data_IF_243330958454
#
_entry.id   IF_243330958454
#
_cell.length_a   1.000
_cell.length_b   1.000
_cell.length_c   1.000
_cell.angle_alpha   90.00
_cell.angle_beta   90.00
_cell.angle_gamma   90.00
#
_symmetry.space_group_name_H-M   'P 1'
#
loop_
_entity.id
_entity.type
_entity.pdbx_description
1 polymer ?
#
# COMPACT_ATOMS: atom_id res chain seq x y z
N UNK A 1 -47.66 -12.91 24.42
CA UNK A 1 -47.00 -12.19 24.14
C UNK A 1 -45.65 -11.71 23.43
N UNK A 2 -45.72 -11.39 22.16
CA UNK A 2 -44.80 -10.89 21.54
C UNK A 2 -44.81 -9.52 20.84
N UNK A 3 -44.22 -8.51 21.18
CA UNK A 3 -44.56 -7.15 20.50
C UNK A 3 -43.13 -6.90 19.28
N UNK A 4 -43.14 -6.69 18.35
CA UNK A 4 -42.38 -5.98 17.30
C UNK A 4 -42.11 -5.02 18.14
N UNK A 5 -40.95 -4.20 17.90
CA UNK A 5 -40.23 -3.03 17.50
C UNK A 5 -39.09 -2.82 18.05
N UNK A 6 -37.96 -2.23 17.14
CA UNK A 6 -37.06 -2.02 17.95
C UNK A 6 -35.65 -2.21 16.70
N UNK A 7 -35.94 -2.02 15.40
CA UNK A 7 -34.92 -1.55 14.89
C UNK A 7 -34.88 -0.48 14.55
N UNK A 8 -33.92 0.40 15.37
CA UNK A 8 -33.80 2.06 15.31
C UNK A 8 -32.57 2.04 15.86
N UNK A 9 -31.80 1.30 15.96
CA UNK A 9 -30.34 1.78 16.35
C UNK A 9 -29.20 2.59 15.29
N UNK A 10 -29.72 4.04 15.12
CA UNK A 10 -28.23 4.34 14.70
C UNK A 10 -27.66 4.50 13.11
N UNK A 11 -28.96 5.57 12.00
CA UNK A 11 -28.21 6.21 11.51
C UNK A 11 -28.03 7.49 11.67
N UNK A 12 -27.06 7.27 12.60
CA UNK A 12 -26.51 8.78 13.03
C UNK A 12 -25.06 9.28 12.56
N UNK A 13 -24.92 9.19 11.41
CA UNK A 13 -23.66 9.72 11.02
C UNK A 13 -23.57 10.86 10.83
N UNK A 14 -22.89 11.94 10.98
CA UNK A 14 -22.24 13.04 10.79
C UNK A 14 -21.64 13.07 9.03
N UNK A 15 -21.41 14.51 8.35
CA UNK A 15 -21.46 14.31 7.38
C UNK A 15 -19.80 13.78 6.76
N UNK A 16 -19.19 13.16 7.67
CA UNK A 16 -17.56 12.82 8.14
C UNK A 16 -17.98 11.08 7.36
N UNK A 17 -18.93 10.78 8.35
CA UNK A 17 -19.40 9.60 8.16
C UNK A 17 -20.04 8.66 6.74
N UNK A 18 -20.62 9.64 5.95
CA UNK A 18 -20.80 9.81 4.57
C UNK A 18 -19.97 10.02 3.93
N UNK A 19 -18.96 10.34 3.68
CA UNK A 19 -17.89 10.30 2.86
C UNK A 19 -16.76 9.09 3.11
N UNK A 20 -15.98 8.86 4.38
CA UNK A 20 -15.94 7.43 4.54
C UNK A 20 -16.67 6.53 3.82
N UNK A 21 -17.74 6.06 4.01
CA UNK A 21 -18.91 5.09 3.55
C UNK A 21 -18.71 5.29 2.07
N UNK A 22 -18.85 6.13 1.45
CA UNK A 22 -18.56 6.42 -0.56
C UNK A 22 -17.37 5.87 -0.77
N UNK A 23 -16.19 6.08 0.18
CA UNK A 23 -14.60 5.93 -0.30
C UNK A 23 -14.76 4.23 0.02
N UNK A 24 -15.02 3.43 1.07
CA UNK A 24 -15.08 2.16 1.78
C UNK A 24 -16.05 1.51 0.32
N UNK A 25 -16.63 2.30 -0.03
CA UNK A 25 -17.94 1.63 -1.12
C UNK A 25 -17.34 1.72 -2.68
N UNK A 26 -16.05 2.17 -2.98
CA UNK A 26 -15.58 2.44 -4.16
C UNK A 26 -14.67 1.48 -4.36
N UNK A 27 -13.97 1.67 -3.18
CA UNK A 27 -13.03 0.32 -2.24
C UNK A 27 -13.49 -1.49 -2.99
N UNK A 28 -14.47 -1.37 -1.97
CA UNK A 28 -15.37 -2.60 -2.63
C UNK A 28 -15.42 -3.21 -3.85
N UNK A 29 -15.52 -1.80 -4.79
CA UNK A 29 -16.27 -1.75 -6.04
C UNK A 29 -15.16 -2.14 -6.77
N UNK A 30 -13.58 -1.48 -6.49
CA UNK A 30 -12.33 -1.75 -7.26
C UNK A 30 -12.05 -2.99 -7.14
N UNK A 31 -12.14 -3.45 -5.23
CA UNK A 31 -11.81 -5.54 -5.54
C UNK A 31 -12.31 -6.44 -6.17
N UNK A 32 -13.82 -5.97 -6.00
CA UNK A 32 -14.44 -6.69 -7.18
C UNK A 32 -14.13 -6.98 -8.40
N UNK A 33 -13.78 -6.09 -9.07
CA UNK A 33 -13.20 -5.89 -10.41
C UNK A 33 -11.74 -6.37 -10.13
N UNK A 34 -10.87 -6.06 -9.17
CA UNK A 34 -9.52 -7.01 -9.06
C UNK A 34 -9.72 -8.06 -9.49
N UNK A 35 -11.02 -8.88 -7.88
CA UNK A 35 -11.56 -10.36 -8.38
C UNK A 35 -11.95 -10.99 -9.09
N UNK A 36 -12.65 -10.36 -9.80
CA UNK A 36 -12.90 -10.31 -11.53
C UNK A 36 -12.03 -10.63 -12.68
N UNK A 37 -11.39 -10.17 -12.68
CA UNK A 37 -10.84 -9.87 -13.84
C UNK A 37 -9.25 -9.55 -14.05
N UNK A 38 -8.60 -9.23 -12.81
CA UNK A 38 -7.21 -9.23 -12.25
C UNK A 38 -6.86 -7.61 -12.67
N UNK A 39 -7.62 -6.77 -13.09
CA UNK A 39 -7.90 -5.17 -13.21
C UNK A 39 -8.33 -4.28 -12.01
N UNK A 40 -7.51 -3.76 -10.92
CA UNK A 40 -8.00 -3.30 -10.09
C UNK A 40 -7.95 -1.46 -10.47
N UNK A 41 -7.66 -0.82 -9.42
CA UNK A 41 -7.29 0.80 -9.27
C UNK A 41 -6.98 1.47 -8.32
N UNK A 42 -6.75 3.09 -8.32
CA UNK A 42 -5.87 3.32 -7.18
C UNK A 42 -6.84 4.76 -7.11
N UNK A 43 -6.73 5.30 -5.82
CA UNK A 43 -7.81 6.43 -5.41
C UNK A 43 -6.87 7.26 -4.70
N UNK A 44 -6.46 8.35 -5.32
CA UNK A 44 -5.49 9.69 -4.86
C UNK A 44 -6.91 10.27 -3.49
N UNK A 45 -6.15 10.22 -2.53
CA UNK A 45 -6.68 10.36 -1.24
C UNK A 45 -6.43 12.17 -1.09
N UNK A 46 -5.62 12.45 -1.51
CA UNK A 46 -5.11 14.46 -1.94
C UNK A 46 -5.60 15.03 -2.87
N UNK A 47 -6.28 14.40 -3.96
CA UNK A 47 -7.37 14.97 -4.85
C UNK A 47 -8.88 15.14 -4.30
N UNK A 48 -8.75 14.22 -3.66
CA UNK A 48 -10.02 14.66 -2.90
C UNK A 48 -10.44 15.43 -1.37
N UNK A 49 -11.69 16.59 -1.35
CA UNK A 49 -11.40 17.55 -0.27
C UNK A 49 -11.82 16.61 1.16
N UNK A 50 -10.52 15.64 0.93
CA UNK A 50 -10.78 14.64 2.02
C UNK A 50 -10.37 15.69 3.90
N UNK A 51 -11.01 15.28 5.07
CA UNK A 51 -10.71 16.39 5.90
C UNK A 51 -9.90 15.02 6.85
N UNK A 52 -9.21 15.70 7.96
CA UNK A 52 -8.21 14.93 8.93
C UNK A 52 -9.11 13.87 9.55
N UNK A 53 -10.18 14.66 10.01
CA UNK A 53 -10.88 13.46 10.13
C UNK A 53 -11.74 12.29 9.68
N UNK A 54 -11.99 12.46 8.06
CA UNK A 54 -11.90 11.53 7.53
C UNK A 54 -11.18 10.39 7.12
N UNK A 55 -10.09 11.17 6.74
CA UNK A 55 -9.32 10.13 7.37
C UNK A 55 -8.62 9.18 7.69
N UNK A 56 -8.76 9.72 9.48
CA UNK A 56 -8.44 8.42 9.74
C UNK A 56 -9.48 7.55 10.55
N UNK A 57 -10.86 8.43 9.70
CA UNK A 57 -11.79 6.83 10.21
C UNK A 57 -11.90 6.25 8.99
N UNK A 58 -11.04 6.39 7.86
CA UNK A 58 -10.76 5.54 6.65
C UNK A 58 -9.46 4.84 6.94
N UNK A 59 -8.77 5.10 7.79
CA UNK A 59 -7.31 4.46 8.35
C UNK A 59 -7.66 3.68 9.24
N UNK A 60 -8.95 3.49 10.24
CA UNK A 60 -9.24 2.76 11.02
C UNK A 60 -10.08 1.77 10.81
N UNK A 61 -10.58 1.83 9.73
CA UNK A 61 -11.64 1.08 9.17
C UNK A 61 -11.30 -0.04 7.75
N UNK A 62 -10.23 0.55 7.43
CA UNK A 62 -9.14 -0.32 6.65
C UNK A 62 -8.05 -0.93 7.49
N UNK A 63 -7.78 -0.55 8.54
CA UNK A 63 -6.59 -1.08 9.50
C UNK A 63 -5.90 -1.72 9.34
N UNK A 64 -4.38 -2.27 9.49
CA UNK A 64 -2.99 -2.43 8.88
C UNK A 64 -3.24 -3.88 9.03
N UNK A 65 -2.42 -4.83 8.36
CA UNK A 65 -2.93 -5.77 7.65
C UNK A 65 -0.75 -6.86 7.93
N UNK A 66 -0.80 -7.46 7.27
CA UNK A 66 0.30 -8.60 7.76
C UNK A 66 1.55 -7.65 7.00
N UNK A 67 1.51 -7.29 5.66
CA UNK A 67 2.83 -6.87 5.08
C UNK A 67 2.75 -5.11 5.11
N UNK A 68 3.60 -4.85 5.40
CA UNK A 68 4.47 -3.70 5.50
C UNK A 68 5.78 -3.82 4.81
N UNK A 69 6.04 -2.41 3.89
CA UNK A 69 7.32 -1.95 3.27
C UNK A 69 7.75 -0.65 3.28
N UNK A 70 8.89 -0.64 3.59
CA UNK A 70 9.19 1.01 3.88
C UNK A 70 10.39 1.26 2.27
N UNK A 71 10.44 2.13 1.91
CA UNK A 71 11.72 2.31 1.01
C UNK A 71 12.04 3.62 1.41
N UNK A 72 13.56 3.64 1.39
CA UNK A 72 14.09 5.03 1.99
C UNK A 72 14.58 5.80 0.75
N UNK A 73 14.18 5.77 -0.73
CA UNK A 73 14.81 6.69 -1.51
C UNK A 73 13.82 7.61 -1.50
N UNK A 74 14.64 8.47 -2.03
CA UNK A 74 13.79 9.89 -2.53
C UNK A 74 12.72 10.32 -1.64
N UNK A 75 12.88 10.85 -0.38
CA UNK A 75 12.06 11.06 0.61
C UNK A 75 11.41 10.10 1.42
N UNK A 76 11.31 8.64 0.85
CA UNK A 76 10.98 7.71 1.05
C UNK A 76 9.41 7.68 1.20
N UNK A 77 9.05 6.19 1.37
CA UNK A 77 7.81 5.93 0.83
C UNK A 77 7.55 4.83 2.11
N UNK A 78 5.99 5.00 2.76
CA UNK A 78 5.52 4.07 3.43
C UNK A 78 4.54 3.13 2.45
N UNK A 79 4.23 1.77 2.75
CA UNK A 79 3.33 0.92 1.69
C UNK A 79 3.15 -0.26 2.31
N UNK A 80 1.32 -0.13 3.00
CA UNK A 80 1.33 -1.60 3.93
C UNK A 80 -0.15 -1.87 3.30
N UNK A 81 -0.18 -3.50 3.14
CA UNK A 81 -1.74 -4.10 2.79
C UNK A 81 -2.76 -3.25 4.28
N UNK A 82 -3.96 -3.17 3.74
CA UNK A 82 -4.59 -2.88 4.92
C UNK A 82 -5.18 -4.64 5.65
N UNK A 83 -6.13 -4.76 6.43
CA UNK A 83 -6.93 -6.13 7.19
C UNK A 83 -7.50 -6.79 5.49
N UNK A 84 -7.89 -6.01 4.99
CA UNK A 84 -8.10 -6.33 3.50
C UNK A 84 -7.09 -6.65 2.16
N UNK A 85 -6.99 -7.91 1.87
CA UNK A 85 -6.09 -8.37 1.14
C UNK A 85 -6.40 -7.67 -0.47
N UNK A 86 -5.38 -7.26 -1.01
CA UNK A 86 -5.22 -6.41 -2.27
C UNK A 86 -5.58 -5.04 -2.40
N UNK A 87 -5.78 -4.91 -0.62
CA UNK A 87 -6.23 -3.17 -0.68
C UNK A 87 -5.13 -2.53 -0.04
N UNK A 88 -3.98 -1.94 -0.42
CA UNK A 88 -2.87 -1.31 -0.14
C UNK A 88 -2.81 0.03 -0.04
N UNK A 89 -2.36 0.53 0.88
CA UNK A 89 -2.47 2.49 1.39
C UNK A 89 -0.36 2.59 1.03
N UNK A 90 -0.42 3.61 0.35
CA UNK A 90 0.78 3.98 -0.48
C UNK A 90 0.90 5.68 -0.04
N UNK A 91 1.99 5.67 0.49
CA UNK A 91 2.54 7.23 1.11
C UNK A 91 3.68 7.51 0.84
N UNK A 92 4.12 8.48 0.10
CA UNK A 92 5.19 8.78 -0.48
C UNK A 92 5.32 10.32 0.26
N UNK A 93 6.70 10.49 0.79
CA UNK A 93 7.10 11.66 1.49
C UNK A 93 7.94 12.61 0.42
N UNK A 94 8.13 14.01 0.54
CA UNK A 94 8.70 14.59 -0.10
C UNK A 94 10.18 14.49 0.24
N UNK A 95 11.56 14.99 -0.22
CA UNK A 95 12.27 15.67 0.69
C UNK A 95 12.55 16.47 2.08
N UNK A 96 11.15 17.16 1.80
CA UNK A 96 10.93 18.00 3.08
C UNK A 96 10.35 17.01 3.91
N UNK A 97 9.92 15.61 3.95
CA UNK A 97 9.37 14.70 5.29
C UNK A 97 8.07 15.36 4.71
N UNK A 98 7.11 15.47 4.21
CA UNK A 98 5.93 15.87 4.35
C UNK A 98 5.39 14.97 3.16
N UNK A 99 3.71 14.99 3.60
CA UNK A 99 3.45 13.41 2.28
C UNK A 99 3.38 14.38 1.08
N UNK A 100 3.95 13.52 0.03
CA UNK A 100 3.90 14.50 -1.51
C UNK A 100 2.28 13.59 -2.28
N UNK A 101 2.96 12.29 -1.58
CA UNK A 101 1.15 12.05 -2.29
C UNK A 101 0.75 10.57 -1.67
N UNK A 102 -0.82 10.37 -1.68
CA UNK A 102 -1.18 9.13 -0.71
C UNK A 102 -2.44 8.90 -1.38
N UNK A 103 -2.12 7.39 -1.31
CA UNK A 103 -3.18 6.75 -2.47
C UNK A 103 -3.30 5.33 -2.11
N UNK A 104 -5.29 4.88 -1.89
CA UNK A 104 -5.51 3.54 -1.92
C UNK A 104 -5.08 3.23 -2.81
N UNK A 105 -4.51 1.83 -3.27
CA UNK A 105 -4.09 1.39 -4.19
C UNK A 105 -4.84 -0.29 -3.56
N UNK A 106 -5.82 -0.68 -5.25
CA UNK A 106 -6.59 -1.86 -4.85
C UNK A 106 -5.84 -2.64 -5.91
N UNK A 107 -4.84 -3.57 -5.44
CA UNK A 107 -3.94 -4.48 -6.78
C UNK A 107 -3.30 -6.07 -5.78
N UNK A 108 -2.90 -6.62 -6.76
CA UNK A 108 -2.38 -7.38 -6.15
C UNK A 108 -0.66 -7.21 -5.13
N UNK A 109 -0.08 -6.23 -5.79
CA UNK A 109 0.83 -5.84 -5.56
C UNK A 109 1.04 -4.52 -6.05
N UNK A 110 1.29 -3.97 -4.90
CA UNK A 110 1.56 -1.95 -5.42
C UNK A 110 3.04 -1.67 -6.46
N UNK A 111 2.58 -1.03 -7.46
CA UNK A 111 3.76 -0.84 -8.65
C UNK A 111 5.36 -0.75 -7.57
N UNK A 112 5.16 0.49 -7.32
CA UNK A 112 6.32 0.66 -6.11
C UNK A 112 7.11 -0.34 -5.56
N UNK A 113 6.74 -1.67 -5.21
CA UNK A 113 7.22 -2.81 -4.50
C UNK A 113 7.61 -3.65 -5.97
N UNK A 114 7.51 -3.34 -7.17
CA UNK A 114 7.92 -4.21 -8.22
C UNK A 114 9.32 -4.14 -8.47
N UNK A 115 10.29 -4.74 -8.88
CA UNK A 115 11.68 -4.33 -9.34
C UNK A 115 11.30 -4.04 -10.67
N UNK A 116 11.88 -2.86 -10.66
CA UNK A 116 12.23 -2.34 -12.49
C UNK A 116 13.01 -3.28 -12.79
N UNK A 117 12.98 -3.68 -14.24
CA UNK A 117 13.93 -4.15 -15.78
C UNK A 117 15.77 -3.68 -15.68
N UNK A 118 15.48 -2.49 -15.26
CA UNK A 118 17.11 -1.86 -15.43
C UNK A 118 17.80 -1.91 -13.87
N UNK A 119 17.27 -2.55 -12.73
CA UNK A 119 17.92 -2.82 -11.97
C UNK A 119 17.99 -4.28 -11.68
N UNK A 120 17.40 -5.20 -12.50
CA UNK A 120 17.76 -6.41 -12.80
C UNK A 120 18.76 -6.77 -13.29
N UNK A 121 19.06 -6.07 -14.54
CA UNK A 121 20.51 -6.34 -15.43
C UNK A 121 21.59 -5.65 -14.72
N UNK A 122 21.29 -4.60 -13.81
CA UNK A 122 22.21 -4.12 -12.79
C UNK A 122 23.01 -5.21 -11.96
N UNK A 123 21.77 -5.71 -11.17
CA UNK A 123 21.87 -6.86 -10.14
C UNK A 123 22.90 -8.13 -10.25
N UNK A 124 22.38 -8.49 -11.81
CA UNK A 124 22.60 -9.58 -12.14
C UNK A 124 24.32 -9.48 -12.31
N UNK A 125 24.92 -8.22 -12.99
CA UNK A 125 26.42 -7.86 -13.31
C UNK A 125 27.20 -8.10 -12.09
N UNK A 126 26.64 -6.90 -11.20
CA UNK A 126 27.04 -6.66 -9.90
C UNK A 126 27.29 -8.05 -8.69
N UNK A 127 26.34 -9.21 -9.28
CA UNK A 127 26.47 -10.48 -8.67
C UNK A 127 27.80 -11.24 -9.18
N UNK A 128 27.78 -11.59 -10.28
CA UNK A 128 28.62 -11.98 -11.01
C UNK A 128 30.24 -11.75 -10.76
N UNK A 129 30.15 -10.18 -10.74
CA UNK A 129 31.62 -9.62 -9.99
C UNK A 129 32.18 -10.32 -8.80
N UNK A 130 31.08 -10.01 -7.84
CA UNK A 130 31.04 -10.59 -6.30
C UNK A 130 31.64 -12.14 -6.61
N UNK A 131 31.06 -13.14 -7.19
CA UNK A 131 31.32 -14.08 -7.48
C UNK A 131 32.72 -14.36 -7.94
N UNK A 132 32.96 -13.98 -9.06
CA UNK A 132 34.29 -13.87 -9.39
C UNK A 132 35.17 -13.12 -8.96
N UNK A 133 35.46 -12.23 -7.39
CA UNK A 133 36.17 -11.62 -6.54
C UNK A 133 36.65 -12.89 -5.60
N UNK A 134 34.97 -13.23 -5.33
CA UNK A 134 35.32 -14.46 -4.20
C UNK A 134 36.15 -15.30 -4.17
N UNK A 135 36.35 -15.70 -5.61
CA UNK A 135 36.67 -16.91 -5.64
C UNK A 135 38.54 -16.65 -6.22
N UNK A 136 38.40 -15.26 -6.42
CA UNK A 136 40.44 -15.14 -6.67
C UNK A 136 40.86 -15.57 -4.99
N UNK A 137 39.77 -14.22 -4.10
CA UNK A 137 40.06 -14.35 -2.38
C UNK A 137 40.19 -15.93 -1.98
N UNK A 138 39.51 -16.89 -2.56
CA UNK A 138 39.89 -18.66 -1.89
C UNK A 138 40.90 -18.69 -2.78
N UNK A 139 41.20 -18.21 -3.70
CA UNK A 139 42.74 -19.17 -4.58
C UNK A 139 44.29 -18.32 -4.14
N UNK A 140 43.77 -16.87 -3.16
CA UNK A 140 45.25 -16.60 -2.43
C UNK A 140 44.89 -17.29 -1.15
N UNK A 141 44.51 -17.98 -0.23
CA UNK A 141 44.19 -18.45 0.75
C UNK A 141 45.25 -19.98 1.11
N UNK A 142 45.42 -20.27 -0.17
CA UNK A 142 46.00 -21.42 -0.14
C UNK A 142 47.46 -21.59 -0.54
N UNK A 143 48.35 -21.00 -0.47
CA UNK A 143 49.51 -20.54 -0.80
C UNK A 143 50.15 -19.84 0.96
N UNK A 144 50.13 -21.09 2.04
CA UNK A 144 51.11 -20.99 3.20
C UNK A 144 51.41 -22.58 3.38
#
# INVERSE_FOLDING_TARGET
MAAMTGCEAALAGGPEQSFTASLLGEIAHLLGQLAASGTGGAIDLRSLPLQAADREALERALGRGEVEARLTTAGGSEVFETTYPGVWWVRHRGADGRISSETIEVTLIPEILKTHADDLAGARGRLAEAIENRLFEFQAGEVE
#
